data_IF_269050339555
#
_entry.id   IF_269050339555
#
_cell.length_a   1.000
_cell.length_b   1.000
_cell.length_c   1.000
_cell.angle_alpha   90.00
_cell.angle_beta   90.00
_cell.angle_gamma   90.00
#
_symmetry.space_group_name_H-M   'P 1'
#
loop_
_entity.id
_entity.type
_entity.pdbx_description
1 polymer ?
#
# COMPACT_ATOMS: atom_id res chain seq x y z
N UNK A 1 11.31 -17.21 45.07
CA UNK A 1 11.89 -18.41 45.03
C UNK A 1 13.29 -18.49 45.70
N UNK A 2 12.83 -19.64 46.64
CA UNK A 2 13.92 -20.26 47.72
C UNK A 2 14.47 -21.67 47.82
N UNK A 3 14.77 -22.02 46.27
CA UNK A 3 14.94 -23.21 45.66
C UNK A 3 16.27 -23.07 45.17
N UNK A 4 17.79 -23.81 45.10
CA UNK A 4 18.71 -24.29 44.21
C UNK A 4 18.68 -23.89 42.71
N UNK A 5 19.49 -23.98 41.97
CA UNK A 5 19.42 -24.41 40.91
C UNK A 5 19.27 -26.12 40.67
N UNK A 6 20.12 -26.78 41.48
CA UNK A 6 19.94 -27.91 41.69
C UNK A 6 19.05 -28.74 42.23
N UNK A 7 18.35 -28.24 42.84
CA UNK A 7 16.75 -28.70 43.24
C UNK A 7 15.67 -28.42 42.38
N UNK A 8 15.99 -27.40 41.44
CA UNK A 8 14.67 -27.17 40.56
C UNK A 8 15.10 -28.06 39.50
N UNK A 9 16.38 -28.37 38.98
CA UNK A 9 16.61 -29.70 38.04
C UNK A 9 16.14 -30.60 38.41
N UNK A 10 16.19 -31.32 39.88
CA UNK A 10 15.90 -32.94 40.35
C UNK A 10 14.48 -32.43 40.70
N UNK A 11 13.59 -31.58 41.11
CA UNK A 11 12.50 -31.81 40.76
C UNK A 11 11.98 -31.55 39.66
N UNK A 12 12.28 -31.20 38.67
CA UNK A 12 11.70 -31.15 36.90
C UNK A 12 12.41 -32.28 36.08
N UNK A 13 13.31 -33.16 36.82
CA UNK A 13 13.59 -34.24 35.87
C UNK A 13 12.51 -35.22 35.81
N UNK A 14 11.96 -35.54 36.66
CA UNK A 14 10.93 -36.86 36.68
C UNK A 14 9.48 -36.06 35.85
N UNK A 15 9.16 -35.24 36.13
CA UNK A 15 7.88 -34.49 34.59
C UNK A 15 9.27 -34.76 33.70
N UNK A 16 10.10 -33.97 32.99
CA UNK A 16 10.34 -34.00 32.00
C UNK A 16 10.20 -35.64 31.34
N UNK A 17 11.12 -36.66 32.08
CA UNK A 17 11.36 -37.86 31.95
C UNK A 17 9.38 -38.95 31.64
N UNK A 18 8.53 -38.18 32.10
CA UNK A 18 7.39 -38.80 31.77
C UNK A 18 6.93 -37.87 30.61
N UNK A 19 6.98 -36.87 30.40
CA UNK A 19 6.70 -36.47 29.24
C UNK A 19 6.99 -36.92 28.04
N UNK A 20 8.51 -36.93 28.29
CA UNK A 20 9.46 -37.45 26.88
C UNK A 20 9.00 -39.12 26.41
N UNK A 21 9.14 -39.47 27.88
CA UNK A 21 8.31 -41.43 27.56
C UNK A 21 6.90 -40.78 26.83
N UNK A 22 6.02 -40.45 27.33
CA UNK A 22 4.39 -39.94 26.53
C UNK A 22 4.54 -39.69 25.27
N UNK A 23 5.55 -38.61 24.88
CA UNK A 23 5.98 -38.85 23.36
C UNK A 23 5.96 -39.27 22.78
N UNK A 24 7.31 -40.56 23.04
CA UNK A 24 7.78 -41.03 22.27
C UNK A 24 6.90 -42.21 22.22
N UNK A 25 5.85 -42.66 22.92
CA UNK A 25 4.83 -44.02 23.12
C UNK A 25 3.61 -43.47 22.12
N UNK A 26 3.73 -42.07 22.05
CA UNK A 26 2.78 -41.10 21.41
C UNK A 26 2.88 -41.61 19.80
N UNK A 27 4.11 -41.17 19.62
CA UNK A 27 4.83 -41.41 17.93
C UNK A 27 5.10 -42.83 17.50
N UNK A 28 5.77 -43.74 18.23
CA UNK A 28 5.52 -45.49 18.07
C UNK A 28 4.60 -45.96 17.50
N UNK A 29 2.85 -45.56 18.31
CA UNK A 29 1.48 -45.83 18.11
C UNK A 29 1.47 -45.05 16.85
N UNK A 30 1.61 -43.97 16.62
CA UNK A 30 1.26 -43.33 15.44
C UNK A 30 1.85 -43.61 14.02
N UNK A 31 3.73 -43.79 14.60
CA UNK A 31 4.08 -44.17 13.38
C UNK A 31 3.73 -45.30 12.36
N UNK A 32 2.78 -46.15 12.64
CA UNK A 32 2.86 -47.33 11.76
C UNK A 32 1.17 -47.09 11.29
N UNK A 33 -0.15 -46.20 11.24
CA UNK A 33 -0.87 -45.47 11.28
C UNK A 33 -0.64 -45.28 9.94
N UNK A 34 -1.20 -46.11 8.63
CA UNK A 34 -1.24 -45.31 7.48
C UNK A 34 -2.87 -45.28 6.98
N UNK A 35 -3.14 -43.91 6.74
CA UNK A 35 -4.61 -43.52 6.39
C UNK A 35 -4.40 -43.63 4.73
N UNK A 36 -5.32 -44.18 4.20
CA UNK A 36 -5.80 -44.41 2.83
C UNK A 36 -6.59 -43.17 2.42
N UNK A 37 -6.31 -42.82 1.14
CA UNK A 37 -7.77 -42.17 0.62
C UNK A 37 -8.88 -42.43 0.23
N UNK A 38 -9.21 -43.41 0.83
CA UNK A 38 -10.75 -44.06 1.54
C UNK A 38 -11.34 -43.94 2.36
N UNK A 39 -10.62 -43.70 3.37
CA UNK A 39 -10.97 -43.86 4.59
C UNK A 39 -10.90 -41.85 5.06
N UNK A 40 -10.07 -41.69 4.59
CA UNK A 40 -10.45 -40.11 4.46
C UNK A 40 -11.83 -39.38 3.88
N UNK A 41 -11.68 -39.80 2.78
CA UNK A 41 -13.39 -40.09 1.91
C UNK A 41 -14.28 -39.94 2.72
N UNK A 42 -14.28 -41.49 3.91
CA UNK A 42 -15.07 -42.22 4.45
C UNK A 42 -15.47 -40.75 5.73
N UNK A 43 -14.58 -40.70 6.62
CA UNK A 43 -14.56 -40.16 7.40
C UNK A 43 -15.30 -38.59 7.02
N UNK A 44 -14.99 -38.02 6.20
CA UNK A 44 -15.75 -36.41 5.58
C UNK A 44 -17.16 -36.46 5.11
N UNK A 45 -17.61 -37.79 4.71
CA UNK A 45 -18.60 -38.00 4.68
C UNK A 45 -19.40 -38.06 5.87
N UNK A 46 -18.72 -38.62 7.13
CA UNK A 46 -19.63 -38.52 8.41
C UNK A 46 -19.47 -36.95 9.47
N UNK A 47 -19.40 -36.42 8.57
CA UNK A 47 -18.46 -34.97 9.58
C UNK A 47 -20.08 -34.53 9.09
N UNK A 48 -21.21 -33.71 10.08
CA UNK A 48 -22.28 -33.02 9.55
C UNK A 48 -21.79 -31.66 9.13
N UNK A 49 -22.92 -31.31 8.15
CA UNK A 49 -22.69 -30.35 7.09
C UNK A 49 -22.40 -29.37 7.71
N UNK A 50 -23.03 -28.81 8.58
CA UNK A 50 -22.98 -27.73 10.03
C UNK A 50 -21.59 -27.62 10.46
N UNK A 51 -20.99 -28.42 10.41
CA UNK A 51 -19.23 -28.79 10.98
C UNK A 51 -18.34 -28.21 9.86
N UNK A 52 -18.97 -28.16 9.11
CA UNK A 52 -18.04 -28.01 7.62
C UNK A 52 -18.15 -26.33 7.91
N UNK A 53 -16.33 -25.84 8.06
CA UNK A 53 -16.27 -24.62 7.03
C UNK A 53 -16.95 -24.29 5.61
N UNK A 54 -17.85 -23.23 5.59
CA UNK A 54 -18.43 -23.07 4.43
C UNK A 54 -17.62 -22.16 3.71
N UNK A 55 -16.93 -22.85 2.58
CA UNK A 55 -16.39 -21.83 1.43
C UNK A 55 -17.31 -21.14 0.70
N UNK A 56 -16.95 -20.09 0.45
CA UNK A 56 -17.83 -19.20 -0.50
C UNK A 56 -16.56 -19.58 -2.08
N UNK A 57 -17.45 -19.30 -2.96
CA UNK A 57 -17.26 -19.80 -3.86
C UNK A 57 -15.87 -18.65 -4.50
N UNK A 58 -15.08 -18.90 -5.46
CA UNK A 58 -13.84 -18.47 -5.82
C UNK A 58 -14.03 -18.35 -7.27
N UNK A 59 -14.42 -16.94 -7.12
CA UNK A 59 -14.02 -16.67 -8.90
C UNK A 59 -12.73 -15.97 -9.16
N UNK A 60 -11.99 -17.08 -10.46
CA UNK A 60 -10.85 -16.55 -11.32
C UNK A 60 -11.49 -15.20 -12.61
N UNK A 61 -11.14 -14.12 -12.33
CA UNK A 61 -11.54 -12.84 -13.36
C UNK A 61 -10.71 -12.64 -13.61
N UNK A 62 -10.34 -12.88 -15.27
CA UNK A 62 -9.59 -12.00 -16.59
C UNK A 62 -10.33 -11.26 -16.77
N UNK A 63 -9.00 -9.44 -17.35
CA UNK A 63 -9.62 -8.63 -18.09
C UNK A 63 -8.56 -8.40 -18.86
N UNK A 64 -9.14 -7.49 -19.96
CA UNK A 64 -7.61 -7.11 -20.29
C UNK A 64 -8.11 -5.28 -20.93
N UNK A 65 -6.97 -4.71 -20.47
CA UNK A 65 -7.61 -2.65 -20.11
C UNK A 65 -6.42 -2.30 -21.43
N UNK A 66 -7.25 -1.52 -22.41
CA UNK A 66 -6.84 -1.09 -23.37
C UNK A 66 -6.92 0.35 -23.08
N UNK A 67 -5.82 0.74 -22.79
CA UNK A 67 -5.66 2.31 -22.31
C UNK A 67 -5.03 3.12 -23.51
N UNK A 68 -6.12 4.32 -24.79
CA UNK A 68 -5.65 4.85 -25.55
C UNK A 68 -4.70 5.57 -25.23
N UNK A 69 -3.73 6.00 -26.60
CA UNK A 69 -2.51 6.97 -26.27
C UNK A 69 -3.21 7.79 -26.38
N UNK A 70 -2.87 8.95 -25.63
CA UNK A 70 -3.13 10.38 -25.15
C UNK A 70 -2.03 11.02 -26.47
N UNK A 71 -2.86 12.38 -27.10
CA UNK A 71 -1.87 12.65 -28.26
C UNK A 71 -0.58 13.79 -27.50
N UNK A 72 0.12 13.75 -28.25
CA UNK A 72 1.41 14.89 -27.75
C UNK A 72 0.62 15.96 -27.81
N UNK A 73 -0.35 17.15 -28.62
CA UNK A 73 -1.08 18.02 -28.53
C UNK A 73 -1.84 17.97 -27.12
N UNK A 74 -2.38 16.81 -26.93
CA UNK A 74 -3.26 17.33 -25.46
C UNK A 74 -2.20 17.16 -24.07
N UNK A 75 -1.12 16.53 -24.34
CA UNK A 75 -0.40 16.63 -23.56
C UNK A 75 0.42 18.07 -23.26
N UNK A 76 0.96 18.61 -24.05
CA UNK A 76 1.50 19.59 -24.57
C UNK A 76 0.36 20.92 -24.25
N UNK A 77 -0.64 20.84 -24.27
CA UNK A 77 -1.70 21.42 -23.75
C UNK A 77 -1.73 21.90 -22.47
N UNK A 78 -2.25 20.78 -21.51
CA UNK A 78 -1.69 19.91 -20.36
C UNK A 78 -0.73 21.31 -19.82
N UNK A 79 0.54 20.73 -20.25
CA UNK A 79 1.89 21.38 -20.19
C UNK A 79 1.85 22.89 -20.07
N UNK A 80 1.45 23.56 -21.00
CA UNK A 80 1.00 25.08 -21.63
C UNK A 80 -0.15 25.70 -19.91
N UNK A 81 -0.92 24.96 -19.81
CA UNK A 81 -2.06 25.34 -19.13
C UNK A 81 -1.22 25.03 -17.32
N UNK A 82 -0.44 24.13 -17.12
CA UNK A 82 0.10 24.24 -16.08
C UNK A 82 1.35 25.13 -15.95
N UNK A 83 1.95 25.80 -16.72
CA UNK A 83 2.91 26.72 -16.78
C UNK A 83 2.14 27.87 -16.65
N UNK A 84 0.92 27.92 -16.76
CA UNK A 84 0.14 29.18 -16.89
C UNK A 84 -0.23 29.41 -15.36
N UNK A 85 -0.16 28.63 -14.82
CA UNK A 85 -0.58 28.27 -13.88
C UNK A 85 0.44 28.79 -12.37
N UNK A 86 1.64 27.83 -12.83
CA UNK A 86 2.64 28.33 -12.30
C UNK A 86 3.29 29.97 -11.94
N UNK A 87 3.43 30.17 -13.47
CA UNK A 87 3.75 31.70 -13.69
C UNK A 87 2.77 32.58 -12.69
N UNK A 88 1.27 32.10 -12.89
CA UNK A 88 0.14 33.43 -11.98
C UNK A 88 0.75 33.47 -10.92
N UNK A 89 1.10 31.86 -9.97
CA UNK A 89 1.68 31.82 -8.72
C UNK A 89 2.90 32.87 -8.00
N UNK A 90 4.13 32.47 -9.30
CA UNK A 90 5.02 32.97 -8.87
C UNK A 90 5.00 34.83 -9.36
N UNK A 91 3.88 35.01 -10.21
CA UNK A 91 4.02 36.87 -10.26
C UNK A 91 2.78 37.14 -8.81
N UNK A 92 2.52 36.55 -8.26
CA UNK A 92 1.58 36.84 -7.00
C UNK A 92 0.18 37.17 -7.55
N UNK A 93 -0.18 36.95 -8.61
CA UNK A 93 -1.38 37.23 -9.36
C UNK A 93 -2.81 36.39 -8.77
N UNK A 94 -2.29 35.00 -8.52
CA UNK A 94 -3.36 34.65 -7.94
C UNK A 94 -2.38 33.21 -6.85
N UNK A 95 -3.37 32.81 -5.83
CA UNK A 95 -2.75 32.30 -4.69
C UNK A 95 -2.35 30.37 -5.19
N UNK A 96 -1.94 29.60 -4.98
CA UNK A 96 -1.98 28.09 -5.40
C UNK A 96 -2.96 27.55 -4.39
N UNK A 97 -3.45 27.99 -3.57
CA UNK A 97 -5.14 27.80 -3.48
C UNK A 97 -6.30 27.97 -4.77
N UNK A 98 -6.24 29.20 -4.63
CA UNK A 98 -7.09 29.71 -5.49
C UNK A 98 -6.66 28.51 -6.78
N UNK A 99 -5.89 28.58 -7.00
CA UNK A 99 -5.62 27.31 -8.57
C UNK A 99 -5.67 26.02 -8.18
N UNK A 100 -5.88 25.59 -6.77
CA UNK A 100 -5.43 24.29 -6.35
C UNK A 100 -6.87 23.75 -7.04
N UNK A 101 -8.13 24.87 -6.59
CA UNK A 101 -9.38 24.19 -6.92
C UNK A 101 -9.97 23.64 -8.53
N UNK A 102 -8.88 24.20 -9.72
CA UNK A 102 -9.00 23.21 -10.51
C UNK A 102 -7.83 22.22 -10.66
N UNK A 103 -7.43 21.44 -9.60
CA UNK A 103 -6.84 20.57 -9.77
C UNK A 103 -7.94 18.90 -10.08
N UNK A 104 -7.75 18.21 -10.98
CA UNK A 104 -8.43 16.92 -11.10
C UNK A 104 -8.58 15.85 -9.61
N UNK A 105 -8.07 15.91 -9.00
CA UNK A 105 -8.08 14.72 -7.92
C UNK A 105 -8.96 15.36 -6.46
N UNK A 106 -8.77 14.14 -5.33
CA UNK A 106 -9.25 14.62 -4.03
C UNK A 106 -8.99 15.74 -3.14
N UNK A 107 -7.34 16.30 -3.68
CA UNK A 107 -6.72 17.33 -3.01
C UNK A 107 -7.56 18.41 -3.53
N UNK A 108 -8.42 18.51 -4.28
CA UNK A 108 -8.33 20.10 -4.84
C UNK A 108 -9.40 20.90 -3.71
N UNK A 109 -10.68 20.64 -2.79
CA UNK A 109 -11.32 21.58 -1.50
C UNK A 109 -10.35 21.38 -0.62
N UNK A 110 -9.06 20.80 -0.34
CA UNK A 110 -7.66 21.41 0.06
C UNK A 110 -6.95 22.03 0.36
N UNK A 111 -6.83 22.96 -1.24
CA UNK A 111 -5.77 23.43 -2.11
C UNK A 111 -4.71 22.51 -2.10
N UNK A 112 -5.00 21.91 -2.63
CA UNK A 112 -4.12 20.72 -3.16
C UNK A 112 -3.21 19.80 -2.39
N UNK A 113 -3.77 20.05 -0.79
CA UNK A 113 -2.47 19.97 0.48
C UNK A 113 -3.19 18.33 0.75
N UNK A 114 -1.48 17.55 0.19
CA UNK A 114 -1.75 15.84 1.07
C UNK A 114 -1.07 15.81 2.41
N UNK A 115 -1.04 16.74 2.94
CA UNK A 115 -0.46 16.52 4.51
C UNK A 115 1.08 15.97 4.57
N UNK A 116 1.73 15.84 5.15
CA UNK A 116 3.04 15.08 5.64
C UNK A 116 3.32 13.41 5.33
N UNK A 117 3.58 13.41 4.01
CA UNK A 117 4.24 12.46 3.84
C UNK A 117 5.80 12.17 3.35
N UNK A 118 6.31 10.26 3.64
CA UNK A 118 7.73 10.44 3.69
C UNK A 118 7.39 10.02 1.81
N UNK A 119 9.07 9.86 1.45
CA UNK A 119 9.40 9.60 0.12
C UNK A 119 8.42 8.33 -0.32
N UNK A 120 8.33 7.23 0.23
CA UNK A 120 7.82 5.86 -0.32
C UNK A 120 6.45 6.11 -0.15
N UNK A 121 5.73 6.52 0.01
CA UNK A 121 4.29 7.16 0.33
C UNK A 121 4.00 7.80 -1.30
N UNK A 122 4.76 8.42 -2.31
CA UNK A 122 4.63 9.24 -3.40
C UNK A 122 5.49 8.95 -4.65
N UNK A 123 4.60 8.82 -5.17
CA UNK A 123 5.10 8.21 -6.38
C UNK A 123 6.91 8.95 -6.66
N UNK A 124 7.23 7.72 -6.97
CA UNK A 124 8.93 8.10 -7.67
C UNK A 124 9.31 9.74 -8.58
N UNK A 125 8.28 10.10 -9.30
CA UNK A 125 9.05 11.20 -10.70
C UNK A 125 8.49 12.45 -9.26
N UNK A 126 7.51 12.10 -8.38
CA UNK A 126 6.26 12.92 -7.62
C UNK A 126 7.77 13.61 -6.33
N UNK A 127 7.78 12.25 -6.03
CA UNK A 127 8.65 12.19 -4.61
C UNK A 127 10.20 12.74 -4.63
N UNK A 128 10.69 12.89 -5.97
CA UNK A 128 12.33 13.27 -6.53
C UNK A 128 12.13 14.96 -6.30
N UNK A 129 11.29 15.07 -7.14
CA UNK A 129 10.90 17.07 -7.33
C UNK A 129 10.26 17.44 -6.26
N UNK A 130 9.73 16.74 -5.09
CA UNK A 130 8.75 17.45 -4.30
C UNK A 130 10.05 17.56 -2.81
N UNK A 131 10.92 16.68 -2.63
CA UNK A 131 11.77 16.30 -1.85
C UNK A 131 13.25 17.06 -1.77
N UNK A 132 13.48 17.48 -3.57
CA UNK A 132 14.12 18.47 -3.97
C UNK A 132 14.03 20.16 -3.96
N UNK A 133 13.03 20.40 -3.55
CA UNK A 133 12.29 21.87 -2.98
C UNK A 133 12.67 22.05 -1.81
N UNK A 134 13.13 23.37 -1.73
CA UNK A 134 13.09 24.59 -0.48
C UNK A 134 11.57 24.57 0.24
N UNK A 135 11.19 24.94 1.11
CA UNK A 135 9.72 25.40 1.74
C UNK A 135 9.41 26.76 1.15
N UNK A 136 8.17 26.61 0.44
CA UNK A 136 7.45 27.88 0.15
C UNK A 136 7.45 27.85 -1.78
N UNK A 137 8.63 27.04 -2.28
CA UNK A 137 9.05 26.86 -3.34
C UNK A 137 8.29 25.80 -4.33
N UNK A 138 7.76 26.47 -5.40
CA UNK A 138 7.11 26.14 -7.07
C UNK A 138 7.95 24.39 -7.38
N UNK A 139 7.80 23.64 -7.72
CA UNK A 139 8.49 22.53 -8.84
C UNK A 139 8.17 22.99 -10.53
N UNK A 140 9.02 22.72 -10.70
CA UNK A 140 8.75 22.88 -12.57
C UNK A 140 7.99 21.25 -12.99
N UNK A 141 7.11 21.65 -14.19
CA UNK A 141 5.90 20.32 -14.54
C UNK A 141 6.42 19.24 -14.02
N UNK A 142 5.90 18.19 -13.40
CA UNK A 142 6.35 16.82 -13.58
C UNK A 142 5.13 16.28 -14.13
N UNK A 143 5.70 14.88 -14.67
CA UNK A 143 5.08 13.45 -15.51
C UNK A 143 5.08 12.76 -14.56
N UNK A 144 3.79 11.91 -14.01
CA UNK A 144 3.90 10.97 -13.21
C UNK A 144 2.73 10.27 -14.31
N UNK A 145 2.25 8.79 -13.71
CA UNK A 145 1.82 7.83 -14.29
C UNK A 145 -0.30 8.70 -13.59
N UNK A 146 0.01 9.19 -12.78
CA UNK A 146 -0.94 9.74 -12.44
C UNK A 146 -1.79 10.88 -13.62
N UNK A 147 -0.46 11.72 -14.25
CA UNK A 147 -0.56 13.00 -15.20
C UNK A 147 0.24 13.72 -14.47
N UNK A 148 -0.19 15.02 -15.04
CA UNK A 148 1.11 16.20 -14.79
C UNK A 148 0.93 17.24 -13.83
N UNK A 149 2.04 17.54 -12.78
CA UNK A 149 2.34 17.97 -11.53
C UNK A 149 2.72 19.22 -11.41
N UNK A 150 2.42 20.11 -10.75
CA UNK A 150 3.11 21.21 -10.13
C UNK A 150 3.28 21.23 -8.73
N UNK A 151 4.27 21.30 -7.81
CA UNK A 151 4.04 21.15 -6.31
C UNK A 151 4.30 21.84 -5.72
N UNK A 152 4.42 22.20 -4.71
CA UNK A 152 4.78 23.59 -3.45
C UNK A 152 5.17 22.58 -2.09
N UNK A 153 6.27 22.87 -2.02
CA UNK A 153 6.69 22.44 -0.60
C UNK A 153 6.01 23.36 0.16
N UNK A 154 5.35 22.91 1.32
CA UNK A 154 4.88 23.85 2.51
C UNK A 154 6.08 24.19 3.48
N UNK A 155 6.61 22.72 4.26
CA UNK A 155 6.95 22.42 5.13
C UNK A 155 8.07 21.07 4.94
N UNK A 156 8.74 20.98 5.84
CA UNK A 156 9.87 19.57 6.10
C UNK A 156 9.71 19.39 7.69
N UNK A 157 9.97 18.13 7.91
CA UNK A 157 9.66 17.69 9.81
C UNK A 157 10.91 16.31 9.35
N UNK A 158 12.00 16.33 9.52
CA UNK A 158 12.92 15.35 9.51
C UNK A 158 12.38 14.62 7.96
N UNK A 159 12.22 13.00 8.05
CA UNK A 159 12.11 12.53 6.77
C UNK A 159 11.12 12.61 6.25
N UNK A 160 9.99 13.28 6.77
CA UNK A 160 8.62 13.63 5.77
C UNK A 160 8.62 15.39 5.34
N UNK A 161 7.86 15.32 4.61
CA UNK A 161 7.65 16.89 4.25
C UNK A 161 5.98 16.81 4.24
N UNK A 162 5.34 17.88 3.72
CA UNK A 162 4.20 18.64 3.81
C UNK A 162 3.95 19.16 2.57
N UNK A 163 3.38 18.72 1.45
CA UNK A 163 2.91 19.85 0.27
C UNK A 163 1.86 19.63 -0.40
N UNK A 164 1.94 20.45 -1.21
CA UNK A 164 0.72 20.66 -1.97
C UNK A 164 0.84 20.43 -3.29
N UNK A 165 -0.25 20.38 -4.24
CA UNK A 165 0.15 20.07 -5.66
C UNK A 165 -1.26 20.45 -6.72
N UNK A 166 -0.86 20.64 -7.72
CA UNK A 166 -2.19 20.53 -8.76
C UNK A 166 -2.19 19.69 -9.99
N UNK A 167 -2.56 18.70 -10.34
CA UNK A 167 -2.66 17.89 -11.12
C UNK A 167 -3.61 17.71 -11.99
N UNK A 168 -3.61 17.79 -13.38
CA UNK A 168 -4.15 17.91 -14.73
C UNK A 168 -3.94 16.11 -15.16
N UNK A 169 -4.78 15.68 -15.91
CA UNK A 169 -5.03 14.47 -16.18
C UNK A 169 -5.00 14.25 -17.61
N UNK A 170 -4.31 14.18 -18.75
CA UNK A 170 -4.74 14.37 -20.26
C UNK A 170 -5.77 13.37 -20.18
N UNK A 171 -6.74 13.59 -21.60
CA UNK A 171 -7.84 13.37 -21.63
C UNK A 171 -7.96 12.69 -23.23
N UNK A 172 -8.58 11.21 -23.59
CA UNK A 172 -8.55 10.83 -24.54
C UNK A 172 -9.28 11.90 -25.29
N UNK A 173 -9.15 12.27 -27.00
CA UNK A 173 -9.95 13.01 -27.42
C UNK A 173 -10.62 11.79 -27.96
N UNK A 174 -12.39 11.71 -27.67
CA UNK A 174 -13.48 11.42 -28.56
C UNK A 174 -13.11 11.93 -30.08
N UNK A 175 -12.54 11.41 -31.27
CA UNK A 175 -12.29 11.92 -32.52
C UNK A 175 -13.49 10.90 -33.02
#
# INVERSE_FOLDING_TARGET
FGKSIQEIKDDMRNPIKEQLITEQMQQKIVEKIRITPSEVRSYFKKIPKDSLPDMPDRYELQQIVLKPDVSEAEKERIREQLRSFRDQILKGEKTFNTLAVLSEDASAPRGGELGYKSKKELDPAFAEAAFSLKPGKISKIIESEYGFHIIQLIDRQGEKINVRHIILQPKVSDT
#
